data_IF_984459834538
#
_entry.id   IF_984459834538
#
_cell.length_a   1.000
_cell.length_b   1.000
_cell.length_c   1.000
_cell.angle_alpha   90.00
_cell.angle_beta   90.00
_cell.angle_gamma   90.00
#
_symmetry.space_group_name_H-M   'P 1'
#
loop_
_entity.id
_entity.type
_entity.pdbx_description
1 polymer ?
#
# COMPACT_ATOMS: atom_id res chain seq x y z
N UNK A 1 -10.19 -10.70 21.10
CA UNK A 1 -10.30 -9.29 20.38
C UNK A 1 -8.95 -8.39 20.54
N UNK A 2 -8.35 -8.00 19.76
CA UNK A 2 -7.36 -7.50 19.64
C UNK A 2 -7.59 -5.70 19.12
N UNK A 3 -7.68 -4.85 20.32
CA UNK A 3 -7.81 -3.51 20.42
C UNK A 3 -7.06 -3.13 19.05
N UNK A 4 -7.48 -1.97 18.30
CA UNK A 4 -6.46 -1.41 17.40
C UNK A 4 -5.47 -0.48 17.86
N UNK A 5 -4.92 -0.39 17.40
CA UNK A 5 -3.51 0.21 18.32
C UNK A 5 -3.32 1.86 17.84
N UNK A 6 -4.35 2.27 16.94
CA UNK A 6 -4.78 3.99 16.23
C UNK A 6 -6.36 3.54 15.59
N UNK A 7 -7.26 4.96 16.80
CA UNK A 7 -8.70 4.52 15.90
C UNK A 7 -8.62 5.76 15.51
N UNK A 8 -8.92 6.22 13.88
CA UNK A 8 -8.82 7.16 13.14
C UNK A 8 -10.04 8.17 13.50
N UNK A 9 -9.98 9.47 13.55
CA UNK A 9 -10.88 10.82 14.03
C UNK A 9 -11.79 10.50 12.33
N UNK A 10 -12.95 10.88 12.89
CA UNK A 10 -14.04 11.00 11.80
C UNK A 10 -14.01 12.60 11.02
N UNK A 11 -14.84 13.03 9.98
CA UNK A 11 -14.87 14.19 9.89
C UNK A 11 -15.62 15.10 10.50
N UNK A 12 -16.51 14.47 11.91
CA UNK A 12 -17.29 15.48 12.54
C UNK A 12 -15.95 15.58 13.47
N UNK A 13 -14.58 14.99 13.79
CA UNK A 13 -14.05 15.49 15.15
C UNK A 13 -14.05 14.06 16.39
N UNK A 14 -14.84 13.06 15.64
CA UNK A 14 -15.04 12.17 16.83
C UNK A 14 -14.35 10.81 16.79
N UNK A 15 -13.46 9.91 17.38
CA UNK A 15 -13.44 8.79 17.55
C UNK A 15 -13.88 8.21 16.77
N UNK A 16 -13.68 7.69 15.51
CA UNK A 16 -14.42 6.81 14.52
C UNK A 16 -14.42 5.12 15.22
N UNK A 17 -15.88 4.11 15.03
CA UNK A 17 -16.26 3.32 15.58
C UNK A 17 -15.79 1.99 14.43
N UNK A 18 -15.16 1.19 15.04
CA UNK A 18 -14.68 0.10 14.44
C UNK A 18 -16.02 -0.96 14.19
N UNK A 19 -16.26 -1.32 12.84
CA UNK A 19 -17.36 -1.93 12.79
C UNK A 19 -16.63 -3.11 11.44
N UNK A 20 -17.74 -4.06 11.33
CA UNK A 20 -17.51 -5.41 10.35
C UNK A 20 -18.54 -4.88 9.38
N UNK A 21 -17.93 -5.49 8.23
CA UNK A 21 -18.66 -5.73 6.88
C UNK A 21 -19.96 -6.80 6.68
N UNK A 22 -21.25 -7.18 6.60
CA UNK A 22 -21.66 -7.88 6.61
C UNK A 22 -22.21 -8.30 4.82
N UNK A 23 -21.61 -7.27 3.51
CA UNK A 23 -21.92 -7.24 2.54
C UNK A 23 -21.65 -8.89 1.93
N UNK A 24 -21.47 -9.51 0.84
CA UNK A 24 -21.21 -10.57 0.54
C UNK A 24 -20.39 -10.12 -0.62
N UNK A 25 -20.03 -9.50 -0.74
CA UNK A 25 -18.53 -8.15 -1.39
C UNK A 25 -17.37 -8.65 -0.47
N UNK A 26 -17.60 -8.48 0.90
CA UNK A 26 -16.68 -8.09 1.80
C UNK A 26 -17.35 -8.36 3.40
N UNK A 27 -17.27 -10.08 3.25
CA UNK A 27 -17.40 -10.83 4.59
C UNK A 27 -16.31 -10.27 5.44
N UNK A 28 -16.89 -10.41 6.68
CA UNK A 28 -16.03 -10.59 7.83
C UNK A 28 -14.52 -8.81 7.57
N UNK A 29 -14.75 -8.45 6.90
CA UNK A 29 -13.51 -7.04 6.40
C UNK A 29 -13.94 -5.99 7.57
N UNK A 30 -13.10 -5.70 8.32
CA UNK A 30 -13.71 -4.26 9.57
C UNK A 30 -13.20 -3.26 8.70
N UNK A 31 -14.15 -2.24 9.31
CA UNK A 31 -13.83 -0.65 9.26
C UNK A 31 -14.26 0.32 9.86
N UNK A 32 -13.52 1.72 9.80
CA UNK A 32 -13.27 2.84 10.35
C UNK A 32 -14.80 3.42 10.07
N UNK A 33 -16.33 3.53 11.00
CA UNK A 33 -16.79 4.86 10.39
C UNK A 33 -17.78 5.34 11.56
N UNK A 34 -17.89 6.80 10.39
CA UNK A 34 -18.45 7.72 11.65
C UNK A 34 -19.68 7.10 12.82
N UNK A 35 -19.79 7.49 13.89
CA UNK A 35 -20.76 6.98 15.13
C UNK A 35 -21.69 7.34 14.80
N UNK A 36 -21.83 8.59 14.03
CA UNK A 36 -23.18 9.17 13.82
C UNK A 36 -23.92 8.01 12.81
N UNK A 37 -23.71 7.56 12.05
CA UNK A 37 -23.88 6.74 10.45
C UNK A 37 -25.19 6.10 11.02
N UNK A 38 -25.48 5.55 12.38
CA UNK A 38 -26.65 4.79 12.47
C UNK A 38 -27.62 5.79 13.29
N UNK A 39 -27.37 7.36 13.66
CA UNK A 39 -27.63 8.42 14.39
C UNK A 39 -29.32 8.65 13.74
N UNK A 40 -30.23 8.76 13.96
CA UNK A 40 -31.38 9.30 13.56
C UNK A 40 -31.80 10.69 13.71
N UNK A 41 -30.74 11.32 14.67
CA UNK A 41 -31.11 12.57 15.27
C UNK A 41 -29.80 13.60 14.75
N UNK A 42 -28.67 12.86 14.41
CA UNK A 42 -27.31 13.28 14.05
C UNK A 42 -26.90 12.84 12.75
N UNK A 43 -26.37 14.24 11.90
CA UNK A 43 -26.22 14.08 10.62
C UNK A 43 -24.79 13.34 10.74
N UNK A 44 -24.40 11.92 10.03
CA UNK A 44 -23.19 11.50 9.20
C UNK A 44 -22.38 11.84 8.66
N UNK A 45 -21.20 11.90 8.83
CA UNK A 45 -19.64 12.53 8.08
C UNK A 45 -19.76 12.12 6.90
N UNK A 46 -19.93 10.39 6.61
CA UNK A 46 -19.20 9.66 5.79
C UNK A 46 -18.17 9.09 5.79
N UNK A 47 -17.79 9.19 6.60
CA UNK A 47 -16.49 8.93 7.19
C UNK A 47 -16.02 7.55 7.06
N UNK A 48 -14.96 6.84 6.44
CA UNK A 48 -14.84 5.60 5.84
C UNK A 48 -13.98 5.22 5.48
N UNK A 49 -13.24 4.17 6.55
CA UNK A 49 -11.72 4.02 6.24
C UNK A 49 -11.63 2.23 6.66
N UNK A 50 -10.90 1.70 5.69
CA UNK A 50 -10.46 -0.11 6.19
C UNK A 50 -9.81 0.06 7.06
N UNK A 51 -10.00 -1.23 7.88
CA UNK A 51 -9.39 -1.64 9.02
C UNK A 51 -7.82 -2.80 8.69
N UNK A 52 -6.85 -2.39 9.07
CA UNK A 52 -5.67 -3.10 8.32
C UNK A 52 -5.36 -3.72 9.94
N UNK A 53 -5.12 -4.58 10.05
CA UNK A 53 -4.71 -5.48 11.68
C UNK A 53 -2.82 -5.80 11.52
N UNK A 54 -2.53 -5.28 12.80
CA UNK A 54 -1.08 -5.54 12.40
C UNK A 54 -0.67 -6.66 11.71
N UNK A 55 0.28 -6.34 11.08
CA UNK A 55 1.02 -8.28 10.48
C UNK A 55 1.80 -8.78 11.32
N UNK A 56 1.04 -10.37 10.87
CA UNK A 56 1.53 -11.12 12.13
C UNK A 56 3.16 -11.27 11.69
N UNK A 57 4.05 -11.90 12.61
CA UNK A 57 5.76 -11.45 12.22
C UNK A 57 5.91 -12.62 10.74
N UNK A 58 4.79 -13.43 10.99
CA UNK A 58 5.30 -14.57 9.42
C UNK A 58 5.06 -13.40 8.10
N UNK A 59 4.16 -12.74 7.98
CA UNK A 59 3.58 -11.79 6.91
C UNK A 59 4.64 -10.96 6.87
N UNK A 60 5.40 -9.84 7.84
CA UNK A 60 6.25 -9.44 8.25
C UNK A 60 7.31 -9.86 7.26
N UNK A 61 8.03 -10.65 7.55
CA UNK A 61 8.98 -11.59 6.97
C UNK A 61 8.79 -11.42 5.52
N UNK A 62 7.67 -12.47 5.60
CA UNK A 62 7.70 -12.76 3.55
C UNK A 62 7.47 -11.36 3.05
N UNK A 63 6.69 -10.16 3.65
CA UNK A 63 6.90 -8.57 2.77
C UNK A 63 8.17 -8.29 2.71
N UNK A 64 9.00 -8.24 3.81
CA UNK A 64 10.18 -7.72 4.13
C UNK A 64 11.38 -8.30 2.89
N UNK A 65 11.11 -9.99 2.42
CA UNK A 65 12.01 -10.67 2.29
C UNK A 65 11.42 -10.25 0.47
N UNK A 66 9.81 -10.21 0.09
CA UNK A 66 9.72 -9.97 -1.16
C UNK A 66 9.88 -8.46 -1.71
N UNK A 67 10.55 -7.10 -0.77
CA UNK A 67 11.00 -5.90 -1.00
C UNK A 67 12.15 -6.03 -1.37
N UNK A 68 13.32 -7.01 -0.80
CA UNK A 68 14.09 -7.22 -1.09
C UNK A 68 14.52 -7.56 -2.58
N UNK A 69 14.00 -8.30 -2.70
CA UNK A 69 13.59 -9.44 -4.13
C UNK A 69 13.10 -8.32 -5.13
N UNK A 70 12.17 -7.59 -5.53
CA UNK A 70 11.95 -5.93 -5.94
C UNK A 70 13.13 -5.20 -6.26
N UNK A 71 13.61 -4.69 -5.12
CA UNK A 71 14.84 -4.08 -5.13
C UNK A 71 15.84 -4.74 -5.69
N UNK A 72 16.05 -5.72 -5.21
CA UNK A 72 17.59 -6.43 -6.61
C UNK A 72 17.19 -6.71 -7.83
N UNK A 73 15.84 -7.11 -7.87
CA UNK A 73 15.64 -7.05 -9.50
C UNK A 73 15.41 -5.51 -10.43
N UNK A 74 15.25 -4.40 -9.54
CA UNK A 74 15.36 -3.20 -10.38
C UNK A 74 16.58 -2.21 -10.41
N UNK A 75 17.43 -3.00 -9.53
CA UNK A 75 18.97 -2.47 -9.25
C UNK A 75 19.49 -3.16 -10.47
N UNK A 76 19.23 -4.66 -10.99
CA UNK A 76 19.92 -5.51 -11.91
C UNK A 76 19.81 -5.19 -13.16
N UNK A 77 17.96 -4.58 -13.32
CA UNK A 77 17.56 -4.32 -14.76
C UNK A 77 18.11 -2.85 -14.85
N UNK A 78 18.46 -1.86 -14.09
CA UNK A 78 18.67 -0.69 -13.91
C UNK A 78 20.63 -0.73 -14.26
N UNK A 79 20.85 -1.61 -14.05
CA UNK A 79 22.49 -1.95 -14.55
C UNK A 79 22.62 -2.43 -15.83
N UNK A 80 21.51 -3.54 -16.16
CA UNK A 80 21.45 -3.80 -17.55
C UNK A 80 21.23 -2.53 -18.54
N UNK A 81 20.42 -1.86 -18.05
CA UNK A 81 19.90 -0.32 -18.93
C UNK A 81 21.40 -0.01 -19.30
N UNK A 82 21.79 0.49 -18.31
CA UNK A 82 23.10 1.39 -18.10
C UNK A 82 24.27 0.83 -18.95
N UNK A 83 24.09 -0.28 -19.23
CA UNK A 83 25.61 -1.41 -19.77
C UNK A 83 25.29 -1.10 -21.18
N UNK A 84 23.59 -1.80 -22.10
CA UNK A 84 23.42 -1.20 -23.02
C UNK A 84 23.61 -0.02 -23.51
N UNK A 85 23.25 0.56 -22.60
CA UNK A 85 23.48 2.60 -23.30
C UNK A 85 24.98 2.81 -23.46
N UNK A 86 25.80 2.52 -22.27
CA UNK A 86 27.34 2.61 -22.68
C UNK A 86 27.36 1.71 -24.11
N UNK A 87 27.12 0.70 -24.15
CA UNK A 87 27.43 -0.70 -25.08
C UNK A 87 27.04 0.72 -26.89
N UNK A 88 25.74 0.73 -26.85
CA UNK A 88 24.83 1.72 -27.87
C UNK A 88 25.79 2.59 -28.17
N UNK A 89 26.62 3.72 -27.36
CA UNK A 89 27.47 4.61 -27.34
C UNK A 89 29.07 4.74 -27.73
N UNK A 90 29.52 3.71 -27.20
CA UNK A 90 30.43 3.13 -27.79
C UNK A 90 30.55 2.28 -29.19
N UNK A 91 29.33 1.51 -29.51
CA UNK A 91 29.38 1.12 -31.24
C UNK A 91 28.73 2.48 -32.48
N UNK A 92 28.40 3.46 -31.61
CA UNK A 92 27.82 4.32 -32.60
C UNK A 92 29.22 5.19 -32.91
N UNK A 93 30.16 5.10 -31.78
CA UNK A 93 31.32 6.25 -31.79
C UNK A 93 32.29 5.53 -32.53
N UNK A 94 32.30 3.94 -32.72
CA UNK A 94 33.21 3.41 -33.87
C UNK A 94 33.19 3.30 -34.91
N UNK A 95 31.78 3.53 -35.29
CA UNK A 95 31.11 3.97 -37.02
C UNK A 95 31.60 4.88 -37.30
N UNK A 96 31.29 6.49 -36.06
CA UNK A 96 32.17 7.16 -36.65
C UNK A 96 33.63 7.41 -36.93
N UNK A 97 34.42 6.91 -36.03
CA UNK A 97 35.73 6.66 -35.98
C UNK A 97 36.53 5.82 -37.25
N UNK A 98 35.25 5.22 -37.67
CA UNK A 98 35.35 4.12 -39.17
C UNK A 98 34.83 4.88 -40.29
N UNK A 99 34.09 5.54 -40.45
CA UNK A 99 33.85 6.55 -41.44
C UNK A 99 34.89 7.57 -41.99
#
# INVERSE_FOLDING_TARGET
>A
MKMPEVVPVCHCRNPAKLDMSWSNDNPDRRFFGCKKFDSRFQKPCRFFSWFDPPLTPHSRIVLLGLLKKVRTLEDASKRERRTWLLVLVIVTVLLFLKS
#
